data_IF_158600031652
#
_entry.id   IF_158600031652
#
_cell.length_a   1.000
_cell.length_b   1.000
_cell.length_c   1.000
_cell.angle_alpha   90.00
_cell.angle_beta   90.00
_cell.angle_gamma   90.00
#
_symmetry.space_group_name_H-M   'P 1'
#
loop_
_entity.id
_entity.type
_entity.pdbx_description
1 polymer ?
#
# COMPACT_ATOMS: atom_id res chain seq x y z
N UNK A 1 0.93 7.21 1.06
CA UNK A 1 2.02 6.71 -0.62
C UNK A 1 0.51 6.04 -1.60
N UNK A 2 0.57 6.57 -2.41
CA UNK A 2 -0.04 5.87 -3.27
C UNK A 2 0.50 4.59 -4.11
N UNK A 3 0.30 3.60 -3.97
CA UNK A 3 0.69 2.14 -5.18
C UNK A 3 -0.19 2.35 -6.10
N UNK A 4 0.53 2.13 -7.42
CA UNK A 4 0.24 2.63 -8.10
C UNK A 4 -0.63 1.26 -9.18
N UNK A 5 -1.82 1.44 -9.72
CA UNK A 5 -2.72 -0.08 -10.06
C UNK A 5 -3.17 0.10 -11.45
N UNK A 6 -3.31 -0.53 -11.80
CA UNK A 6 -3.53 -0.87 -13.92
C UNK A 6 -5.51 -0.58 -13.53
N UNK A 7 -6.04 -0.74 -12.81
CA UNK A 7 -7.83 -1.03 -12.79
C UNK A 7 -7.88 -0.31 -11.97
N UNK A 8 -7.92 1.32 -11.34
CA UNK A 8 -8.39 2.21 -10.33
C UNK A 8 -9.60 2.61 -10.35
N UNK A 9 -10.63 2.09 -10.79
CA UNK A 9 -11.98 2.01 -10.30
C UNK A 9 -12.74 3.41 -9.38
N UNK A 10 -11.86 3.31 -8.65
CA UNK A 10 -12.26 4.19 -7.34
C UNK A 10 -11.84 5.71 -7.87
N UNK A 11 -10.75 5.83 -8.58
CA UNK A 11 -9.96 6.71 -8.94
C UNK A 11 -10.65 8.04 -9.05
N UNK A 12 -10.77 9.35 -9.26
CA UNK A 12 -11.08 10.73 -10.13
C UNK A 12 -10.00 10.50 -11.43
N UNK A 13 -10.04 10.98 -12.38
CA UNK A 13 -9.21 11.16 -13.92
C UNK A 13 -7.67 11.79 -13.40
N UNK A 14 -7.59 12.64 -12.43
CA UNK A 14 -6.29 12.94 -12.01
C UNK A 14 -5.11 11.65 -11.50
N UNK A 15 -5.81 11.52 -10.82
CA UNK A 15 -5.10 10.30 -9.85
C UNK A 15 -5.40 9.03 -11.03
N UNK A 16 -5.96 8.85 -11.94
CA UNK A 16 -5.74 7.72 -13.21
C UNK A 16 -4.37 8.06 -13.50
N UNK A 17 -4.50 9.18 -14.00
CA UNK A 17 -3.41 9.94 -14.74
C UNK A 17 -2.08 9.50 -14.15
N UNK A 18 -1.66 9.73 -12.84
CA UNK A 18 -0.63 9.53 -12.42
C UNK A 18 -0.37 8.33 -11.95
N UNK A 19 -1.67 7.28 -12.09
CA UNK A 19 -1.35 5.78 -11.82
C UNK A 19 -0.94 5.13 -13.07
N UNK A 20 -1.29 5.72 -14.35
CA UNK A 20 -0.95 5.34 -15.98
C UNK A 20 0.91 5.55 -16.02
N UNK A 21 0.64 7.19 -15.39
CA UNK A 21 1.91 7.52 -15.25
C UNK A 21 3.25 6.83 -14.66
N UNK A 22 3.03 6.91 -13.43
CA UNK A 22 3.35 5.86 -12.80
C UNK A 22 3.78 4.14 -13.26
N UNK A 23 2.74 3.62 -13.91
CA UNK A 23 2.88 2.13 -15.27
C UNK A 23 4.02 2.17 -15.65
N UNK A 24 3.60 3.35 -16.43
CA UNK A 24 4.22 3.40 -17.77
C UNK A 24 6.04 3.75 -16.86
N UNK A 25 6.09 4.16 -16.06
CA UNK A 25 7.57 4.31 -15.10
C UNK A 25 8.26 3.30 -14.70
N UNK A 26 7.47 1.76 -14.62
CA UNK A 26 7.63 0.72 -14.32
C UNK A 26 7.66 0.94 -12.51
N UNK A 27 7.02 2.29 -12.10
CA UNK A 27 7.00 1.75 -10.80
C UNK A 27 5.92 0.73 -9.77
N UNK A 28 6.80 -0.30 -9.47
CA UNK A 28 6.46 -1.16 -8.40
C UNK A 28 6.32 -1.10 -7.07
N UNK A 29 5.38 -2.03 -6.60
CA UNK A 29 5.39 -2.15 -4.74
C UNK A 29 6.92 -1.86 -4.23
N UNK A 30 7.69 -2.57 -4.85
CA UNK A 30 9.23 -2.94 -4.58
C UNK A 30 9.34 -1.02 -4.69
N UNK A 31 9.10 -0.65 -5.74
CA UNK A 31 10.16 0.71 -5.96
C UNK A 31 9.34 1.98 -4.79
N UNK A 32 7.85 1.35 -4.69
CA UNK A 32 7.33 2.38 -3.71
C UNK A 32 8.15 2.13 -2.16
N UNK A 33 7.91 0.81 -1.56
CA UNK A 33 9.10 0.63 -0.41
C UNK A 33 10.39 0.77 -0.74
N UNK A 34 10.87 0.86 -1.41
CA UNK A 34 12.16 1.35 -1.80
C UNK A 34 12.55 3.43 -1.15
N UNK A 35 11.28 3.90 -1.36
CA UNK A 35 11.50 5.05 -1.58
C UNK A 35 11.08 5.30 0.18
N UNK A 36 10.25 4.64 0.55
CA UNK A 36 9.94 4.91 2.13
C UNK A 36 10.71 4.54 2.74
N UNK A 37 11.92 3.44 2.19
CA UNK A 37 12.89 3.49 3.00
C UNK A 37 14.21 4.43 3.08
N UNK A 38 14.26 5.39 1.71
CA UNK A 38 15.24 6.21 1.60
C UNK A 38 14.27 7.51 2.11
N UNK A 39 12.99 7.76 2.41
CA UNK A 39 12.61 8.84 3.10
C UNK A 39 13.04 8.68 4.76
N UNK A 40 12.51 7.63 4.94
CA UNK A 40 13.11 7.00 6.52
C UNK A 40 14.95 7.22 6.87
N UNK A 41 15.50 7.13 5.90
CA UNK A 41 17.09 7.09 5.70
C UNK A 41 17.18 8.57 6.36
N UNK A 42 16.46 9.57 5.61
CA UNK A 42 16.80 10.77 5.57
C UNK A 42 16.48 11.41 6.47
N UNK A 43 15.59 10.66 7.63
CA UNK A 43 15.33 11.32 8.65
C UNK A 43 13.58 11.38 8.74
N UNK A 44 12.60 11.04 7.57
CA UNK A 44 11.38 11.45 8.00
C UNK A 44 10.69 10.46 9.04
N UNK A 45 10.08 11.34 10.14
CA UNK A 45 9.63 10.58 11.08
C UNK A 45 7.96 10.64 11.25
N UNK A 46 7.52 11.04 10.49
CA UNK A 46 5.89 11.13 9.90
C UNK A 46 5.05 9.57 10.04
N UNK A 47 4.22 9.42 10.12
CA UNK A 47 3.29 8.00 9.62
C UNK A 47 3.24 8.17 8.51
N UNK A 48 4.07 6.38 7.78
CA UNK A 48 3.50 6.77 6.08
C UNK A 48 1.74 5.84 6.52
N UNK A 49 1.09 5.91 5.75
CA UNK A 49 -0.01 5.00 4.62
C UNK A 49 -0.06 4.40 3.80
N UNK A 50 0.14 3.29 3.35
CA UNK A 50 0.28 2.68 1.77
C UNK A 50 -1.06 2.59 1.37
N UNK A 51 -1.78 3.61 0.51
CA UNK A 51 -3.20 3.20 -0.05
C UNK A 51 -2.73 2.52 -1.22
N UNK A 52 -4.16 1.36 -1.78
CA UNK A 52 -3.99 1.28 -2.69
C UNK A 52 -5.04 -0.03 -2.82
N UNK A 53 -4.95 -1.24 -3.89
CA UNK A 53 -5.88 -2.07 -4.21
C UNK A 53 -5.44 -3.29 -3.94
N UNK A 54 -6.02 -4.09 -3.30
CA UNK A 54 -6.15 -5.51 -2.48
C UNK A 54 -5.33 -6.35 -3.40
N UNK A 55 -6.12 -6.07 -4.64
CA UNK A 55 -5.48 -7.40 -5.52
C UNK A 55 -3.95 -7.58 -5.57
N UNK A 56 -3.15 -6.27 -6.06
CA UNK A 56 -2.08 -6.12 -6.26
C UNK A 56 -1.33 -6.78 -4.78
N UNK A 57 -1.54 -6.52 -3.65
CA UNK A 57 -1.11 -7.01 -2.10
C UNK A 57 -1.19 -8.88 -2.36
N UNK A 58 -2.10 -9.08 -2.90
CA UNK A 58 -2.28 -10.76 -2.74
C UNK A 58 -1.44 -10.92 -3.64
N UNK A 59 -1.37 -10.23 -4.69
CA UNK A 59 -0.10 -11.14 -6.13
C UNK A 59 1.01 -10.86 -5.63
N UNK A 60 1.54 -10.01 -4.67
CA UNK A 60 3.17 -9.77 -3.85
C UNK A 60 3.05 -10.96 -2.80
N UNK A 61 1.72 -11.54 -2.35
CA UNK A 61 1.92 -12.28 -1.37
C UNK A 61 1.28 -11.52 0.08
N UNK A 62 0.73 -11.66 0.35
CA UNK A 62 -0.08 -10.57 1.88
C UNK A 62 0.95 -10.58 2.87
N UNK A 63 1.48 -11.98 3.61
CA UNK A 63 2.51 -12.09 4.78
C UNK A 63 3.75 -11.50 4.14
N UNK A 64 4.55 -11.56 2.85
CA UNK A 64 5.69 -11.07 2.60
C UNK A 64 4.94 -9.38 2.06
N UNK A 65 4.33 -8.99 1.78
CA UNK A 65 4.06 -7.29 1.99
C UNK A 65 4.36 -6.91 3.30
N UNK A 66 3.26 -7.24 4.05
CA UNK A 66 3.02 -6.74 5.48
C UNK A 66 4.92 -6.98 6.29
N UNK A 67 4.93 -7.91 6.01
CA UNK A 67 6.61 -8.11 6.93
C UNK A 67 7.41 -6.76 5.83
N UNK A 68 7.79 -6.89 4.61
CA UNK A 68 8.78 -5.75 4.26
C UNK A 68 8.12 -4.29 4.15
N UNK A 69 7.03 -4.09 4.38
CA UNK A 69 6.30 -2.86 4.51
C UNK A 69 6.95 -2.38 5.85
N UNK A 70 6.67 -3.41 6.75
CA UNK A 70 7.02 -3.15 8.26
C UNK A 70 8.73 -2.92 8.55
N UNK A 71 9.23 -3.54 7.66
CA UNK A 71 10.81 -3.35 7.70
C UNK A 71 11.18 -2.31 6.64
N UNK A 72 10.56 -1.59 5.76
CA UNK A 72 10.40 -0.24 5.41
C UNK A 72 10.04 0.63 6.22
N UNK A 73 9.32 0.80 7.19
CA UNK A 73 8.79 1.66 8.07
C UNK A 73 7.69 2.34 7.72
N UNK A 74 6.52 1.57 6.98
CA UNK A 74 5.31 1.65 6.61
C UNK A 74 4.43 1.87 8.14
N UNK A 75 3.10 2.29 8.53
CA UNK A 75 2.35 2.61 9.30
C UNK A 75 1.22 1.95 9.30
N UNK A 76 0.47 1.91 8.25
CA UNK A 76 -0.72 1.11 7.89
C UNK A 76 -1.00 1.08 7.02
N UNK A 77 -1.94 1.06 6.17
CA UNK A 77 -3.02 0.28 5.43
C UNK A 77 -4.39 1.33 4.53
N UNK A 78 -5.03 1.76 3.48
CA UNK A 78 -5.81 2.18 3.17
C UNK A 78 -6.29 0.96 1.83
N UNK A 79 -6.99 0.75 2.10
CA UNK A 79 -7.68 -0.69 0.74
C UNK A 79 -9.01 0.05 0.39
N UNK A 80 -8.86 0.62 -1.00
CA UNK A 80 -9.96 1.08 -0.84
C UNK A 80 -11.16 0.33 -2.14
N UNK A 81 -10.80 -0.60 -2.26
CA UNK A 81 -11.93 -1.97 -2.84
C UNK A 81 -12.05 -3.17 -2.16
N UNK A 82 -11.99 -3.44 -1.06
CA UNK A 82 -12.36 -4.29 0.03
C UNK A 82 -13.78 -4.43 -0.04
N UNK A 83 -14.46 -5.36 -0.08
CA UNK A 83 -15.91 -5.48 0.36
C UNK A 83 -15.93 -5.88 2.45
N UNK A 84 -16.82 -5.75 3.05
CA UNK A 84 -16.43 -5.75 4.49
C UNK A 84 -16.24 -7.32 5.37
N UNK A 85 -16.55 -8.02 4.31
CA UNK A 85 -16.11 -9.77 5.08
C UNK A 85 -14.79 -9.46 4.76
N UNK A 86 -14.27 -9.07 3.55
CA UNK A 86 -12.63 -9.16 3.27
C UNK A 86 -11.95 -8.12 4.44
N UNK A 87 -12.38 -6.93 4.59
CA UNK A 87 -12.04 -6.33 5.01
C UNK A 87 -11.49 -6.47 6.85
N UNK A 88 -12.72 -7.31 7.28
CA UNK A 88 -12.76 -7.71 8.38
C UNK A 88 -11.08 -8.55 8.51
N UNK A 89 -11.44 -9.55 7.89
CA UNK A 89 -10.00 -10.71 7.62
C UNK A 89 -8.82 -9.84 6.93
N UNK A 90 -8.61 -8.79 6.54
CA UNK A 90 -7.77 -7.87 6.69
C UNK A 90 -6.65 -7.61 7.13
N UNK A 91 -8.01 -6.69 8.20
CA UNK A 91 -7.47 -5.69 9.65
C UNK A 91 -6.96 -6.96 10.44
N UNK A 92 -7.54 -7.95 10.68
CA UNK A 92 -7.13 -9.06 11.64
C UNK A 92 -5.60 -9.67 11.43
N UNK A 93 -5.64 -9.81 10.10
CA UNK A 93 -4.46 -10.22 9.36
C UNK A 93 -3.03 -8.99 9.72
N UNK A 94 -3.44 -7.76 9.44
CA UNK A 94 -2.79 -6.64 9.84
C UNK A 94 -2.10 -6.50 11.25
N UNK A 95 -3.24 -6.80 12.21
CA UNK A 95 -3.61 -6.43 13.28
C UNK A 95 -2.07 -7.45 13.83
N UNK A 96 -2.52 -8.44 13.75
CA UNK A 96 -1.62 -9.86 13.74
C UNK A 96 -0.04 -9.31 13.77
N UNK A 97 0.47 -8.56 12.49
CA UNK A 97 1.57 -7.92 12.50
C UNK A 97 1.68 -6.95 12.32
N UNK A 98 1.29 -6.39 13.70
CA UNK A 98 1.80 -4.75 14.43
C UNK A 98 0.68 -3.54 14.04
N UNK A 99 0.23 -4.32 12.70
CA UNK A 99 -0.01 -2.37 12.03
C UNK A 99 -1.41 -2.62 13.08
N UNK A 100 -1.44 -1.35 13.62
CA UNK A 100 -2.37 -0.86 14.22
C UNK A 100 -3.46 0.55 13.40
N UNK A 101 -3.30 1.06 12.02
CA UNK A 101 -3.75 2.01 11.01
C UNK A 101 -4.32 1.10 10.02
N UNK A 102 -5.47 0.59 9.87
CA UNK A 102 -5.63 -0.02 9.08
C UNK A 102 -7.03 0.39 8.52
N UNK A 103 -7.51 1.22 7.52
CA UNK A 103 -8.52 1.32 6.88
C UNK A 103 -9.15 0.29 5.44
N UNK A 104 -10.10 -0.09 5.83
CA UNK A 104 -10.49 -0.99 4.53
C UNK A 104 -12.23 -1.05 4.65
#
# INVERSE_FOLDING_TARGET
>A
MGVPFTDPIADGPTIQKANTKALENGVTVTTVLEKVREARRRGLKVPILLMGYYNPMMRYGEERMLKDCREAGVNGFIMVDLPPEEAVRFREHCTSNGYVNVFA
#
